data_IF_933315294640
#
_entry.id   IF_933315294640
#
_cell.length_a   1.000
_cell.length_b   1.000
_cell.length_c   1.000
_cell.angle_alpha   90.00
_cell.angle_beta   90.00
_cell.angle_gamma   90.00
#
_symmetry.space_group_name_H-M   'P 1'
#
loop_
_entity.id
_entity.type
_entity.pdbx_description
1 polymer ?
#
# COMPACT_ATOMS: atom_id res chain seq x y z
N UNK A 1 -21.34 -13.53 -12.71
CA UNK A 1 -22.04 -11.98 -12.89
C UNK A 1 -22.60 -12.19 -11.86
N UNK A 2 -22.41 -11.44 -10.81
CA UNK A 2 -23.72 -10.72 -9.75
C UNK A 2 -22.96 -9.59 -9.37
N UNK A 3 -23.67 -8.57 -10.16
CA UNK A 3 -22.81 -6.56 -9.54
C UNK A 3 -23.90 -6.77 -8.44
N UNK A 4 -23.82 -5.25 -7.47
CA UNK A 4 -24.34 -4.82 -6.09
C UNK A 4 -23.79 -5.48 -4.94
N UNK A 5 -22.67 -5.43 -4.96
CA UNK A 5 -22.26 -5.20 -2.96
C UNK A 5 -22.46 -3.55 -3.15
N UNK A 6 -23.18 -3.24 -2.86
CA UNK A 6 -23.63 -1.64 -2.04
C UNK A 6 -22.28 -1.10 -1.73
N UNK A 7 -21.83 0.18 -2.74
CA UNK A 7 -20.56 0.90 -1.89
C UNK A 7 -21.49 1.94 -1.19
N UNK A 8 -21.31 1.95 0.31
CA UNK A 8 -21.51 2.67 1.70
C UNK A 8 -20.13 3.61 1.21
N UNK A 9 -20.76 4.86 0.11
CA UNK A 9 -19.75 5.23 -0.08
C UNK A 9 -20.08 6.74 1.02
N UNK A 10 -18.57 7.02 2.02
CA UNK A 10 -18.61 7.62 2.79
C UNK A 10 -19.58 9.33 2.34
N UNK A 11 -20.43 10.06 2.89
CA UNK A 11 -20.48 11.24 2.72
C UNK A 11 -19.53 11.99 2.19
N UNK A 12 -18.77 12.10 1.76
CA UNK A 12 -17.65 13.00 1.07
C UNK A 12 -17.41 11.92 0.03
N UNK A 13 -18.09 11.09 -0.62
CA UNK A 13 -17.39 10.50 -1.69
C UNK A 13 -16.42 9.20 -1.87
N UNK A 14 -15.55 9.37 -0.59
CA UNK A 14 -14.80 8.50 -0.84
C UNK A 14 -15.00 7.50 0.45
N UNK A 15 -14.33 5.95 -0.41
CA UNK A 15 -14.62 4.71 0.31
C UNK A 15 -14.21 4.49 1.54
N UNK A 16 -14.89 3.29 2.45
CA UNK A 16 -14.41 3.55 3.78
C UNK A 16 -13.78 2.84 4.16
N UNK A 17 -12.71 2.88 5.04
CA UNK A 17 -11.39 1.97 5.66
C UNK A 17 -12.23 0.06 5.99
N UNK A 18 -13.37 0.62 6.60
CA UNK A 18 -14.00 -1.25 6.33
C UNK A 18 -14.30 -1.78 4.86
N UNK A 19 -14.36 -1.07 3.92
CA UNK A 19 -14.62 -1.45 2.50
C UNK A 19 -13.19 -2.16 2.06
N UNK A 20 -12.32 -1.11 2.27
CA UNK A 20 -10.71 -1.51 2.09
C UNK A 20 -10.58 -2.57 2.74
N UNK A 21 -10.72 -2.74 3.85
CA UNK A 21 -10.28 -3.54 5.19
C UNK A 21 -10.70 -5.33 4.56
N UNK A 22 -12.07 -5.17 4.20
CA UNK A 22 -13.08 -6.47 3.81
C UNK A 22 -12.44 -6.75 2.36
N UNK A 23 -12.08 -6.05 1.45
CA UNK A 23 -11.34 -6.19 0.34
C UNK A 23 -9.50 -6.96 0.72
N UNK A 24 -9.12 -6.56 1.44
CA UNK A 24 -7.63 -6.78 1.63
C UNK A 24 -8.13 -8.59 2.58
N UNK A 25 -9.29 -8.66 3.57
CA UNK A 25 -9.30 -9.75 3.83
C UNK A 25 -9.77 -10.95 3.12
N UNK A 26 -10.77 -10.80 2.54
CA UNK A 26 -11.73 -11.31 1.38
C UNK A 26 -10.09 -11.84 0.25
N UNK A 27 -9.42 -11.18 0.00
CA UNK A 27 -8.87 -11.23 -1.00
C UNK A 27 -7.37 -12.27 -0.47
N UNK A 28 -7.04 -12.02 0.67
CA UNK A 28 -5.94 -12.78 1.68
C UNK A 28 -6.85 -14.35 1.85
N UNK A 29 -7.78 -14.33 2.30
CA UNK A 29 -8.85 -15.66 2.32
C UNK A 29 -9.12 -16.46 0.88
N UNK A 30 -9.12 -15.51 -0.15
CA UNK A 30 -9.35 -16.34 -1.02
C UNK A 30 -7.74 -16.98 -1.73
N UNK A 31 -7.03 -16.09 -1.80
CA UNK A 31 -5.57 -16.84 -1.87
C UNK A 31 -5.01 -17.86 -1.02
N UNK A 32 -5.31 -17.76 0.24
CA UNK A 32 -5.01 -19.19 1.17
C UNK A 32 -5.68 -19.91 0.36
N UNK A 33 -6.74 -19.94 0.47
CA UNK A 33 -7.53 -21.32 -0.20
C UNK A 33 -7.44 -21.94 -2.10
N UNK A 34 -7.03 -20.90 -2.78
CA UNK A 34 -6.09 -21.11 -3.95
C UNK A 34 -5.28 -21.89 -3.68
N UNK A 35 -4.30 -21.48 -2.91
CA UNK A 35 -3.00 -22.36 -2.43
C UNK A 35 -2.98 -23.51 -2.37
N UNK A 36 -4.40 -23.80 -1.26
CA UNK A 36 -4.87 -24.93 -0.59
C UNK A 36 -5.28 -26.30 -1.75
N UNK A 37 -5.72 -25.18 -2.77
CA UNK A 37 -6.47 -25.71 -3.70
C UNK A 37 -4.86 -26.35 -4.99
N UNK A 38 -3.90 -25.70 -4.92
CA UNK A 38 -3.04 -25.91 -5.40
C UNK A 38 -1.75 -25.18 -6.12
N UNK A 39 -2.07 -24.08 -6.38
CA UNK A 39 -1.94 -22.42 -6.67
C UNK A 39 -0.28 -22.78 -6.02
N UNK A 40 0.56 -22.58 -7.10
CA UNK A 40 2.34 -22.80 -6.84
C UNK A 40 2.50 -21.31 -5.86
N UNK A 41 3.63 -21.53 -4.52
CA UNK A 41 4.03 -20.56 -3.92
C UNK A 41 4.75 -19.35 -4.68
N UNK A 42 5.01 -19.65 -5.74
CA UNK A 42 5.74 -18.15 -6.68
C UNK A 42 3.86 -17.46 -6.93
N UNK A 43 3.68 -17.83 -7.38
CA UNK A 43 2.50 -17.55 -8.24
C UNK A 43 1.24 -16.58 -6.89
N UNK A 44 1.25 -17.40 -5.58
CA UNK A 44 0.52 -16.83 -4.80
C UNK A 44 1.34 -15.51 -4.26
N UNK A 45 2.61 -15.54 -4.08
CA UNK A 45 3.26 -14.53 -3.45
C UNK A 45 3.37 -13.53 -4.83
N UNK A 46 3.49 -13.69 -6.20
CA UNK A 46 2.72 -12.45 -6.92
C UNK A 46 1.39 -11.84 -6.57
N UNK A 47 0.36 -12.68 -6.62
CA UNK A 47 -0.89 -12.14 -6.36
C UNK A 47 -1.13 -11.48 -4.92
N UNK A 48 -0.49 -12.21 -3.99
CA UNK A 48 -0.19 -11.27 -2.49
C UNK A 48 -0.03 -9.75 -3.06
N UNK A 49 1.46 -9.67 -3.79
CA UNK A 49 1.84 -8.29 -3.86
C UNK A 49 1.24 -7.76 -4.54
N UNK A 50 0.27 -7.98 -5.96
CA UNK A 50 -1.04 -7.08 -6.24
C UNK A 50 -1.93 -6.57 -5.37
N UNK A 51 -2.25 -8.05 -4.71
CA UNK A 51 -3.41 -7.61 -3.97
C UNK A 51 -3.30 -6.55 -3.00
N UNK A 52 -1.75 -6.29 -2.23
CA UNK A 52 -1.76 -5.11 -1.38
C UNK A 52 -1.51 -4.16 -2.28
N UNK A 53 -0.70 -3.81 -3.34
CA UNK A 53 -0.72 -2.50 -4.41
C UNK A 53 -2.13 -1.96 -4.51
N UNK A 54 -3.28 -2.90 -4.76
CA UNK A 54 -4.36 -2.60 -4.26
C UNK A 54 -5.23 -2.00 -3.46
N UNK A 55 -4.81 -2.75 -2.20
CA UNK A 55 -4.87 -1.62 -0.94
C UNK A 55 -4.47 -0.38 -0.77
N UNK A 56 -3.02 -0.35 -1.40
CA UNK A 56 -2.14 0.83 -0.74
C UNK A 56 -2.67 1.82 -1.77
N UNK A 57 -3.32 1.66 -3.13
CA UNK A 57 -4.25 2.73 -4.06
C UNK A 57 -5.19 2.98 -3.28
N UNK A 58 -5.55 2.23 -3.07
CA UNK A 58 -7.36 2.79 -2.39
C UNK A 58 -6.95 3.32 -1.30
N UNK A 59 -5.82 3.36 -0.35
CA UNK A 59 -5.84 4.05 0.88
C UNK A 59 -5.73 5.73 0.21
N UNK A 60 -4.35 5.40 -0.57
CA UNK A 60 -3.63 6.45 -0.61
C UNK A 60 -4.81 7.55 -1.60
N UNK A 61 -5.80 6.99 -2.62
CA UNK A 61 -6.73 7.46 -3.26
C UNK A 61 -7.69 7.86 -2.18
N UNK A 62 -7.78 7.32 -1.34
CA UNK A 62 -8.93 7.35 -0.14
C UNK A 62 -8.00 8.82 0.84
N UNK A 63 -7.04 9.04 1.33
CA UNK A 63 -6.48 9.89 1.61
C UNK A 63 -6.73 11.32 1.10
N UNK A 64 -6.26 11.12 -0.48
CA UNK A 64 -6.39 12.27 -1.63
C UNK A 64 -7.57 12.83 -1.63
N UNK A 65 -8.75 12.19 -1.37
CA UNK A 65 -10.16 12.36 -1.55
C UNK A 65 -11.13 12.71 -0.43
N UNK A 66 -10.12 12.41 1.03
CA UNK A 66 -10.56 13.71 2.00
C UNK A 66 -9.55 15.16 1.99
N UNK A 67 -9.30 15.18 1.62
CA UNK A 67 -8.31 16.39 1.62
C UNK A 67 -9.03 17.51 1.60
N UNK A 68 -9.01 18.69 1.90
CA UNK A 68 -9.81 20.01 1.88
C UNK A 68 -8.88 21.17 0.56
N UNK A 69 -7.54 20.65 0.76
CA UNK A 69 -6.54 20.84 -0.76
C UNK A 69 -6.54 19.94 -1.74
N UNK A 70 -6.98 20.73 -3.32
CA UNK A 70 -7.01 19.59 -4.42
C UNK A 70 -5.88 19.30 -4.95
N UNK A 71 -4.79 20.21 -4.40
CA UNK A 71 -3.17 20.27 -4.59
C UNK A 71 -2.76 18.72 -4.49
N UNK A 72 -2.04 18.23 -5.68
CA UNK A 72 -1.13 16.88 -5.32
C UNK A 72 -0.26 16.83 -4.59
N UNK A 73 -0.12 15.69 -3.97
CA UNK A 73 1.32 16.64 -2.58
C UNK A 73 2.68 16.02 -3.53
N UNK A 74 2.48 15.50 -4.64
CA UNK A 74 3.64 15.39 -5.88
C UNK A 74 4.52 13.77 -4.98
N UNK A 75 3.73 13.00 -4.52
CA UNK A 75 4.58 12.06 -3.53
C UNK A 75 4.49 10.77 -4.49
N UNK A 76 5.19 9.51 -4.40
CA UNK A 76 5.28 8.24 -4.65
C UNK A 76 5.56 7.40 -4.12
N UNK A 77 4.71 6.44 -3.88
CA UNK A 77 5.00 5.28 -3.03
C UNK A 77 5.69 3.97 -4.03
N UNK A 78 6.70 3.43 -3.37
CA UNK A 78 7.21 2.08 -4.39
C UNK A 78 7.37 0.79 -3.50
N UNK A 79 6.90 0.23 -3.88
CA UNK A 79 7.38 -1.17 -3.49
C UNK A 79 8.77 -1.59 -3.41
N UNK A 80 9.47 -1.73 -2.41
CA UNK A 80 10.90 -2.27 -2.35
C UNK A 80 10.94 -3.62 -1.57
N UNK A 81 12.55 -4.54 -1.55
CA UNK A 81 12.54 -5.49 -0.80
C UNK A 81 11.54 -6.41 -1.76
N UNK A 82 11.30 -7.61 -0.74
CA UNK A 82 10.59 -8.75 -1.63
C UNK A 82 8.96 -8.66 -2.02
N UNK A 83 8.86 -7.34 -1.11
CA UNK A 83 7.39 -6.76 -1.85
C UNK A 83 7.85 -6.08 -3.56
N UNK A 84 8.68 -5.53 -3.66
CA UNK A 84 8.63 -4.93 -4.92
C UNK A 84 9.44 -6.09 -6.32
N UNK A 85 9.70 -7.23 -5.65
CA UNK A 85 10.00 -8.33 -6.53
C UNK A 85 8.93 -9.32 -6.69
N UNK A 86 7.71 -8.77 -6.19
CA UNK A 86 6.52 -10.14 -6.45
C UNK A 86 6.91 -11.25 -5.87
N UNK A 87 7.80 -11.53 -4.26
CA UNK A 87 8.09 -12.57 -3.81
C UNK A 87 7.62 -12.46 -2.22
N UNK A 88 6.14 -11.51 -1.85
CA UNK A 88 5.27 -11.40 -1.12
C UNK A 88 4.63 -12.51 -0.27
N UNK A 89 5.62 -13.64 0.78
CA UNK A 89 5.29 -14.47 0.84
C UNK A 89 4.52 -14.35 2.00
N UNK A 90 3.36 -15.32 2.81
CA UNK A 90 2.93 -15.10 4.21
C UNK A 90 3.31 -14.54 4.94
N UNK A 91 2.70 -13.60 5.81
CA UNK A 91 3.32 -12.74 7.07
C UNK A 91 5.11 -12.13 6.41
N UNK A 92 5.48 -12.23 5.53
CA UNK A 92 6.31 -11.17 5.23
C UNK A 92 5.95 -9.62 5.49
N UNK A 93 6.98 -9.35 5.81
CA UNK A 93 6.92 -7.31 6.12
C UNK A 93 6.77 -6.74 4.32
N UNK A 94 5.95 -5.83 4.71
CA UNK A 94 5.15 -4.64 3.59
C UNK A 94 6.26 -3.39 3.52
N UNK A 95 7.37 -3.33 2.37
CA UNK A 95 8.20 -2.41 2.73
C UNK A 95 8.12 -1.57 1.60
N UNK A 96 7.99 -0.01 2.05
CA UNK A 96 7.45 0.99 1.15
C UNK A 96 8.64 2.35 1.26
N UNK A 97 9.09 2.50 0.08
CA UNK A 97 9.62 3.90 0.06
C UNK A 97 9.05 4.99 -0.37
N UNK A 98 8.79 5.69 0.39
CA UNK A 98 7.87 7.14 0.27
C UNK A 98 8.97 7.91 -0.28
N UNK A 99 8.50 8.33 -1.65
CA UNK A 99 9.34 9.83 -1.64
C UNK A 99 8.69 11.13 -2.48
N UNK A 100 9.09 12.22 -2.00
CA UNK A 100 8.18 13.25 -2.13
C UNK A 100 9.27 14.53 -2.53
N UNK A 101 8.41 15.36 -2.78
CA UNK A 101 9.23 16.69 -3.32
C UNK A 101 10.05 17.60 -2.14
N UNK A 102 10.82 18.29 -2.26
CA UNK A 102 11.61 19.11 -0.87
C UNK A 102 10.26 19.98 -0.53
N UNK A 103 10.48 20.61 0.53
CA UNK A 103 9.45 21.33 1.22
C UNK A 103 8.38 21.05 1.71
N UNK A 104 7.55 19.97 1.65
CA UNK A 104 6.32 19.34 1.55
C UNK A 104 5.96 18.94 2.87
N UNK A 105 6.65 19.11 4.16
CA UNK A 105 6.66 18.09 5.56
C UNK A 105 5.03 18.02 6.08
N UNK A 106 4.74 18.84 5.98
CA UNK A 106 2.90 18.88 7.38
C UNK A 106 2.25 18.03 6.27
N UNK A 107 1.76 18.26 5.27
CA UNK A 107 0.66 17.64 4.41
C UNK A 107 1.20 16.31 3.97
N UNK A 108 2.59 16.02 3.86
CA UNK A 108 3.31 14.82 4.03
C UNK A 108 2.51 13.87 5.06
N UNK A 109 2.87 13.83 6.07
CA UNK A 109 3.16 13.43 6.76
C UNK A 109 1.53 12.94 7.69
N UNK A 110 0.46 13.56 7.00
CA UNK A 110 -0.94 12.82 7.54
C UNK A 110 -1.42 12.37 6.39
N UNK A 111 -1.30 12.48 5.07
CA UNK A 111 -1.32 11.64 3.99
C UNK A 111 -0.64 9.88 4.55
N UNK A 112 0.69 9.91 5.07
CA UNK A 112 1.65 9.04 4.96
C UNK A 112 0.59 8.12 6.11
N UNK A 113 0.33 8.94 7.39
CA UNK A 113 -0.78 8.33 8.14
C UNK A 113 -1.75 7.60 8.28
N UNK A 114 -2.56 8.46 7.13
CA UNK A 114 -3.51 8.07 6.53
C UNK A 114 -3.84 6.64 5.74
N UNK A 115 -2.34 6.34 5.43
CA UNK A 115 -2.17 4.93 4.42
C UNK A 115 -1.55 3.74 5.53
N UNK A 116 -0.18 4.22 6.62
CA UNK A 116 0.65 3.13 7.22
C UNK A 116 -0.70 2.93 8.53
N UNK A 117 -1.06 3.82 8.81
CA UNK A 117 -2.09 3.22 10.15
C UNK A 117 -2.97 2.27 9.99
N UNK A 118 -4.02 2.41 8.58
CA UNK A 118 -4.87 1.27 8.81
C UNK A 118 -4.27 -0.18 8.45
N UNK A 119 -2.91 -0.37 7.60
CA UNK A 119 -2.40 -1.77 7.81
C UNK A 119 -1.75 -2.33 8.67
N UNK A 120 -1.37 -1.02 9.49
CA UNK A 120 -0.85 -1.81 11.31
C UNK A 120 -1.77 -2.53 11.70
N UNK A 121 -3.43 -1.41 12.01
CA UNK A 121 -4.74 -2.16 12.83
C UNK A 121 -4.85 -3.21 11.69
N UNK A 122 -4.67 -3.49 10.83
CA UNK A 122 -5.69 -4.45 10.36
C UNK A 122 -4.21 -6.19 10.21
N UNK A 123 -2.65 -5.51 10.97
CA UNK A 123 -1.86 -6.52 11.74
C UNK A 123 -0.96 -6.75 10.32
N UNK A 124 -0.66 -6.25 9.25
CA UNK A 124 0.70 -6.02 8.66
C UNK A 124 1.45 -5.46 9.45
N UNK A 125 2.61 -5.99 9.23
CA UNK A 125 4.00 -5.15 9.40
C UNK A 125 4.32 -4.26 8.11
N UNK A 126 4.64 -3.49 8.47
CA UNK A 126 5.39 -2.54 7.29
C UNK A 126 6.59 -1.61 7.52
N UNK A 127 7.60 -1.75 6.84
CA UNK A 127 8.70 -0.82 6.97
C UNK A 127 8.40 -0.33 6.20
N UNK A 128 8.79 1.15 6.16
CA UNK A 128 9.04 2.01 5.38
C UNK A 128 10.00 3.31 5.45
N UNK A 129 10.68 4.10 4.71
CA UNK A 129 11.37 5.06 4.30
C UNK A 129 10.89 5.88 3.88
N UNK A 130 11.19 7.41 4.07
CA UNK A 130 10.43 8.78 4.07
C UNK A 130 11.99 9.44 3.12
N UNK A 131 11.40 9.81 2.00
CA UNK A 131 12.89 10.86 1.56
C UNK A 131 12.53 11.21 0.00
N UNK A 132 13.37 12.31 0.00
CA UNK A 132 13.62 13.12 -1.47
C UNK A 132 14.18 12.16 -2.44
N UNK A 133 13.89 12.51 -4.10
CA UNK A 133 14.68 11.63 -4.69
C UNK A 133 16.15 11.83 -4.96
N UNK A 134 16.80 13.04 -4.34
CA UNK A 134 17.93 13.69 -4.26
C UNK A 134 18.64 12.79 -2.91
N UNK A 135 18.28 12.09 -1.79
CA UNK A 135 18.51 11.85 -0.76
C UNK A 135 18.58 10.20 -1.02
N UNK A 136 17.44 9.52 -1.90
CA UNK A 136 17.81 8.15 -2.68
C UNK A 136 18.67 7.69 -3.23
N UNK A 137 18.88 8.56 -4.06
CA UNK A 137 20.28 8.70 -5.02
C UNK A 137 21.73 9.14 -4.12
N UNK A 138 21.60 9.69 -3.27
CA UNK A 138 22.98 10.01 -2.33
C UNK A 138 23.02 8.42 -1.55
N UNK A 139 22.18 7.91 -1.19
CA UNK A 139 22.06 6.64 -0.27
C UNK A 139 21.97 5.63 -1.01
N UNK A 140 21.65 5.00 -2.25
CA UNK A 140 21.92 4.43 -3.54
C UNK A 140 23.76 4.14 -3.66
N UNK A 141 24.40 5.35 -3.37
CA UNK A 141 25.14 5.74 -4.31
C UNK A 141 26.31 4.97 -3.08
N UNK A 142 26.23 5.05 -1.66
CA UNK A 142 26.87 5.08 -0.41
C UNK A 142 26.73 3.39 0.05
N UNK A 143 25.58 2.90 -0.28
CA UNK A 143 24.97 1.36 -0.16
C UNK A 143 24.04 1.20 -0.96
N UNK A 144 24.36 0.04 -1.93
CA UNK A 144 23.94 -0.84 -3.44
C UNK A 144 22.64 -1.41 -2.87
N UNK A 145 22.50 -1.85 -1.62
CA UNK A 145 21.83 -2.75 -1.10
C UNK A 145 20.57 -2.52 -0.43
N UNK A 146 20.45 -1.01 -0.16
CA UNK A 146 19.52 -0.25 0.60
C UNK A 146 18.20 -0.32 0.37
N UNK A 147 18.12 -1.02 -0.74
CA UNK A 147 16.54 -0.76 -1.43
C UNK A 147 16.07 -2.29 -1.72
#
# INVERSE_FOLDING_TARGET
MNPEMGKKIAENGAESLADIERFLRSGEAWLRRQHEEGLGGQEFCRQRASLLDRVIQRLLKRSLSLRREKSRPGISLLAVGGYGREELSPHSDVDLLILHPPGKGRDLESDLQAILHPLWDWGLTVGHTVQTSKESLRAAQKDPDLF
#
